data_IF_541200834948
#
_entry.id   IF_541200834948
#
_cell.length_a   1.000
_cell.length_b   1.000
_cell.length_c   1.000
_cell.angle_alpha   90.00
_cell.angle_beta   90.00
_cell.angle_gamma   90.00
#
_symmetry.space_group_name_H-M   'P 1'
#
loop_
_entity.id
_entity.type
_entity.pdbx_description
1 polymer ?
#
# COMPACT_ATOMS: atom_id res chain seq x y z
N UNK A 1 4.34 5.93 -26.73
CA UNK A 1 5.06 6.89 -25.93
C UNK A 1 4.18 6.93 -25.08
N UNK A 2 4.77 7.31 -23.84
CA UNK A 2 4.36 7.86 -22.45
C UNK A 2 3.79 9.17 -22.77
N UNK A 3 3.43 10.47 -22.52
CA UNK A 3 3.49 11.48 -23.20
C UNK A 3 3.06 12.78 -22.37
N UNK A 4 2.42 12.23 -21.44
CA UNK A 4 1.68 12.66 -20.14
C UNK A 4 2.14 11.42 -18.86
N UNK A 5 2.57 12.59 -17.71
CA UNK A 5 2.83 12.28 -16.50
C UNK A 5 2.38 13.06 -15.73
N UNK A 6 2.01 12.65 -14.37
CA UNK A 6 1.71 13.47 -13.03
C UNK A 6 3.17 14.48 -12.93
N UNK A 7 2.59 15.34 -11.71
CA UNK A 7 3.80 15.98 -11.11
C UNK A 7 4.85 14.94 -10.39
N UNK A 8 5.94 15.44 -10.37
CA UNK A 8 6.96 14.10 -9.76
C UNK A 8 6.40 14.43 -8.25
N UNK A 9 6.48 13.52 -7.54
CA UNK A 9 6.49 13.50 -5.96
C UNK A 9 7.76 12.89 -5.35
N UNK A 10 8.54 13.52 -4.28
CA UNK A 10 9.22 13.11 -3.35
C UNK A 10 8.98 12.00 -2.61
N UNK A 11 9.85 10.89 -2.36
CA UNK A 11 9.34 9.80 -1.24
C UNK A 11 10.42 10.35 -0.16
N UNK A 12 11.31 11.20 -0.35
CA UNK A 12 12.05 10.98 1.01
C UNK A 12 12.73 10.00 1.35
N UNK A 13 13.19 9.81 2.63
CA UNK A 13 13.96 8.69 3.32
C UNK A 13 13.20 7.45 3.22
N UNK A 14 12.07 7.43 2.41
CA UNK A 14 11.03 6.28 2.53
C UNK A 14 11.48 4.89 2.00
N UNK A 15 10.98 3.64 2.46
CA UNK A 15 10.94 2.83 1.57
C UNK A 15 9.66 2.32 0.77
N UNK A 16 8.99 3.11 0.00
CA UNK A 16 7.98 3.38 -0.51
C UNK A 16 7.68 3.61 -1.70
N UNK A 17 9.56 3.32 -2.43
CA UNK A 17 9.58 3.36 -3.96
C UNK A 17 8.54 2.73 -4.76
N UNK A 18 8.43 1.40 -4.50
CA UNK A 18 7.52 0.37 -5.14
C UNK A 18 6.17 0.93 -5.42
N UNK A 19 5.81 1.34 -4.23
CA UNK A 19 4.09 2.16 -4.35
C UNK A 19 4.28 3.45 -5.43
N UNK A 20 5.21 4.64 -5.29
CA UNK A 20 5.46 5.55 -5.66
C UNK A 20 5.23 5.38 -7.24
N UNK A 21 6.45 4.21 -7.85
CA UNK A 21 6.63 3.80 -8.81
C UNK A 21 5.34 2.88 -9.68
N UNK A 22 4.30 2.52 -9.13
CA UNK A 22 3.40 1.89 -9.76
C UNK A 22 1.85 2.41 -9.64
N UNK A 23 2.03 3.77 -8.77
CA UNK A 23 0.97 4.89 -8.48
C UNK A 23 1.11 5.25 -9.84
N UNK A 24 2.31 6.05 -9.81
CA UNK A 24 2.54 6.75 -10.96
C UNK A 24 2.30 6.42 -12.48
N UNK A 25 2.52 4.49 -12.41
CA UNK A 25 2.02 3.77 -13.70
C UNK A 25 0.27 3.82 -13.93
N UNK A 26 -0.35 3.71 -13.02
CA UNK A 26 -1.75 4.03 -12.69
C UNK A 26 -2.15 5.39 -13.45
N UNK A 27 -1.50 6.42 -12.83
CA UNK A 27 -1.72 7.99 -13.06
C UNK A 27 -1.47 8.01 -14.17
N UNK A 28 -0.48 7.53 -14.89
CA UNK A 28 -0.03 7.86 -16.35
C UNK A 28 -1.00 7.63 -17.39
N UNK A 29 -1.83 6.08 -17.16
CA UNK A 29 -2.51 5.21 -17.60
C UNK A 29 -3.63 6.32 -17.63
N UNK A 30 -4.32 6.37 -16.67
CA UNK A 30 -5.38 7.57 -15.97
C UNK A 30 -5.66 8.59 -17.41
N UNK A 31 -3.68 9.64 -17.23
CA UNK A 31 -4.12 10.45 -18.27
C UNK A 31 -4.18 10.04 -19.76
N UNK A 32 -3.66 9.32 -19.92
CA UNK A 32 -3.75 8.79 -21.47
C UNK A 32 -5.28 8.85 -21.70
N UNK A 33 -6.10 8.06 -20.99
CA UNK A 33 -7.61 7.56 -20.92
C UNK A 33 -8.07 9.11 -20.96
N UNK A 34 -7.93 10.38 -20.28
CA UNK A 34 -8.33 11.64 -20.31
C UNK A 34 -8.53 12.21 -18.75
N UNK A 35 -8.50 11.10 -17.99
CA UNK A 35 -8.58 11.26 -16.65
C UNK A 35 -6.91 11.68 -15.67
N UNK A 36 -7.40 12.45 -15.46
CA UNK A 36 -6.65 12.98 -13.98
C UNK A 36 -6.36 12.83 -12.84
N UNK A 37 -5.51 12.01 -12.71
CA UNK A 37 -6.07 11.62 -10.91
C UNK A 37 -4.51 11.46 -10.54
N UNK A 38 -4.11 12.10 -8.84
CA UNK A 38 -3.14 11.91 -8.45
C UNK A 38 -3.39 11.23 -7.16
N UNK A 39 -2.46 10.40 -7.13
CA UNK A 39 -3.09 8.78 -5.62
C UNK A 39 -2.03 9.02 -4.12
N UNK A 40 -2.40 9.01 -3.85
CA UNK A 40 -1.47 8.94 -2.52
C UNK A 40 -1.03 7.35 -2.12
N UNK A 41 0.58 7.39 -1.53
CA UNK A 41 1.45 6.53 -1.36
C UNK A 41 1.11 6.14 0.17
N UNK A 42 0.82 7.54 0.53
CA UNK A 42 0.59 7.80 2.56
C UNK A 42 -0.61 6.99 3.02
N UNK A 43 -1.25 7.29 2.23
CA UNK A 43 -2.82 5.88 2.49
C UNK A 43 -2.48 4.13 2.35
N UNK A 44 -1.66 4.38 0.85
CA UNK A 44 -0.98 2.91 1.05
C UNK A 44 0.18 2.58 2.14
N UNK A 45 0.84 2.92 2.59
CA UNK A 45 1.60 2.95 3.61
C UNK A 45 0.79 2.68 5.21
N UNK A 46 -0.05 3.51 5.11
CA UNK A 46 -1.22 3.17 6.67
C UNK A 46 -1.88 1.90 6.78
N UNK A 47 -2.59 1.17 5.45
CA UNK A 47 -2.92 0.39 5.35
C UNK A 47 -2.16 -1.01 5.02
N UNK A 48 -1.24 -0.89 4.64
CA UNK A 48 0.22 -1.85 4.97
C UNK A 48 0.48 -1.90 5.96
N UNK A 49 1.08 -0.91 7.17
CA UNK A 49 0.83 -1.23 8.33
C UNK A 49 -0.37 -1.29 9.70
N UNK A 50 -1.38 -1.57 9.17
CA UNK A 50 -2.27 -1.60 9.57
C UNK A 50 -2.56 -3.13 9.44
N UNK A 51 -2.41 -3.32 7.98
CA UNK A 51 -2.55 -4.98 8.12
C UNK A 51 -1.35 -5.46 8.46
N UNK A 52 -0.33 -5.04 8.43
CA UNK A 52 0.85 -6.34 9.32
C UNK A 52 0.64 -5.74 10.65
N UNK A 53 0.18 -4.99 11.63
CA UNK A 53 -0.27 -5.07 12.79
C UNK A 53 -1.34 -6.00 13.24
N UNK A 54 -2.40 -6.10 12.60
CA UNK A 54 -3.54 -6.97 12.25
C UNK A 54 -2.96 -8.66 12.00
N UNK A 55 -1.75 -8.73 10.76
CA UNK A 55 -1.61 -10.14 10.51
C UNK A 55 -0.79 -10.88 12.04
N UNK A 56 0.16 -9.78 12.57
CA UNK A 56 1.00 -10.29 13.73
C UNK A 56 0.53 -10.36 14.82
N UNK A 57 -0.52 -9.69 15.12
CA UNK A 57 -1.51 -10.57 16.14
C UNK A 57 -2.17 -11.75 16.04
N UNK A 58 -2.85 -11.89 14.80
CA UNK A 58 -3.95 -12.85 14.27
C UNK A 58 -2.31 -14.36 14.36
N UNK A 59 -1.72 -14.29 14.16
CA UNK A 59 -0.53 -15.51 13.55
C UNK A 59 0.21 -15.47 14.75
N UNK A 60 0.04 -14.57 16.16
CA UNK A 60 0.92 -14.44 17.36
C UNK A 60 2.60 -14.26 16.57
N UNK A 61 2.50 -13.46 15.59
CA UNK A 61 4.27 -13.64 15.08
C UNK A 61 4.59 -12.43 15.73
N UNK A 62 6.01 -12.34 15.38
CA UNK A 62 6.91 -11.13 16.23
C UNK A 62 7.40 -10.61 15.11
N UNK A 63 7.42 -10.47 14.29
CA UNK A 63 7.86 -9.67 12.45
C UNK A 63 7.56 -8.03 12.72
N UNK A 64 9.04 -7.63 12.08
CA UNK A 64 9.06 -6.47 12.30
C UNK A 64 8.56 -5.62 11.61
N UNK A 65 7.28 -4.64 11.54
CA UNK A 65 6.82 -4.00 10.30
C UNK A 65 7.73 -3.07 9.55
N UNK A 66 7.56 -3.15 8.36
CA UNK A 66 8.35 -2.41 6.87
C UNK A 66 7.18 -1.93 5.85
N UNK A 67 7.63 -0.68 5.66
CA UNK A 67 6.48 -0.19 4.05
C UNK A 67 7.76 -0.74 2.77
N UNK A 68 8.58 -1.79 2.83
CA UNK A 68 9.34 -2.28 1.64
C UNK A 68 7.73 -3.58 1.24
N UNK A 69 7.60 -3.36 -0.04
CA UNK A 69 6.29 -3.78 -0.88
C UNK A 69 7.01 -4.63 -2.45
N UNK A 70 6.02 -4.81 -3.20
CA UNK A 70 6.03 -4.94 -4.25
C UNK A 70 4.85 -4.45 -5.21
N UNK A 71 5.26 -4.76 -6.47
CA UNK A 71 3.71 -3.80 -7.39
C UNK A 71 2.49 -5.11 -7.06
N UNK A 72 2.71 -6.04 -7.22
CA UNK A 72 1.38 -7.36 -6.83
C UNK A 72 0.86 -7.05 -5.71
N UNK A 73 1.63 -6.38 -4.62
CA UNK A 73 1.36 -6.14 -2.74
C UNK A 73 0.24 -4.88 -2.96
N UNK A 74 1.01 -3.47 -3.90
CA UNK A 74 0.09 -2.50 -3.96
C UNK A 74 -1.09 -2.74 -4.71
N UNK A 75 -1.46 -3.56 -6.09
CA UNK A 75 -2.36 -4.03 -6.32
C UNK A 75 -3.32 -4.89 -5.12
N UNK A 76 -3.27 -5.70 -4.48
CA UNK A 76 -3.76 -6.10 -4.00
C UNK A 76 -4.16 -4.97 -2.08
N UNK A 77 -3.58 -4.15 -1.83
CA UNK A 77 -3.87 -3.08 -1.00
C UNK A 77 -4.87 -2.17 -1.06
N UNK A 78 -4.75 -1.42 -3.05
CA UNK A 78 -6.25 -1.02 -3.93
C UNK A 78 -7.28 -1.67 -3.52
N UNK A 79 -7.39 -3.08 -3.76
CA UNK A 79 -8.18 -3.69 -4.18
C UNK A 79 -8.98 -4.14 -2.56
N UNK A 80 -8.25 -4.45 -1.77
CA UNK A 80 -8.52 -4.74 -0.77
C UNK A 80 -9.23 -3.50 0.35
N UNK A 81 -8.44 -2.35 0.43
CA UNK A 81 -8.56 -1.33 1.25
C UNK A 81 -9.31 0.15 0.38
N UNK A 82 -8.97 0.19 -0.98
CA UNK A 82 -8.77 1.04 -1.82
C UNK A 82 -7.82 2.35 -2.04
N UNK A 83 -7.91 3.43 -2.40
CA UNK A 83 -7.18 4.12 -2.77
C UNK A 83 -7.69 5.80 -2.31
N UNK A 84 -7.16 6.79 -2.05
CA UNK A 84 -7.34 7.89 -1.85
C UNK A 84 -6.26 9.02 -2.55
N UNK A 85 -7.03 10.09 -3.27
CA UNK A 85 -6.19 11.31 -3.91
C UNK A 85 -4.95 11.84 -3.05
N UNK A 86 -4.12 11.99 -3.28
CA UNK A 86 -2.93 12.17 -3.38
C UNK A 86 -3.05 13.86 -2.13
N UNK A 87 -4.01 14.72 -2.96
CA UNK A 87 -4.79 16.04 -1.79
C UNK A 87 -5.16 15.78 -0.72
N UNK A 88 -5.72 14.48 -0.74
CA UNK A 88 -6.71 14.44 0.53
C UNK A 88 -6.13 13.91 1.75
N UNK A 89 -4.84 12.99 0.79
CA UNK A 89 -4.32 12.41 2.31
C UNK A 89 -2.61 12.35 1.82
N UNK A 90 -1.99 13.38 2.72
CA UNK A 90 -0.82 13.63 2.81
C UNK A 90 0.02 13.59 3.71
N UNK A 91 1.29 13.25 4.06
CA UNK A 91 2.14 12.87 5.16
C UNK A 91 3.45 13.68 5.26
N UNK A 92 4.27 13.88 5.98
CA UNK A 92 5.65 13.96 5.79
C UNK A 92 6.06 12.82 7.27
N UNK A 93 5.42 11.90 7.36
CA UNK A 93 5.66 10.72 8.61
C UNK A 93 7.64 10.17 8.22
N UNK A 94 8.09 9.59 9.52
CA UNK A 94 8.71 8.90 8.65
C UNK A 94 8.65 7.18 9.24
N UNK A 95 8.39 6.65 7.77
CA UNK A 95 8.07 5.41 8.05
C UNK A 95 8.45 4.61 8.99
N UNK A 96 10.03 4.75 8.55
CA UNK A 96 11.33 3.55 9.18
C UNK A 96 10.87 3.79 11.00
N UNK A 97 10.72 4.83 11.61
CA UNK A 97 10.44 5.17 12.80
C UNK A 97 9.05 4.48 13.18
N UNK A 98 7.91 4.68 12.12
CA UNK A 98 6.64 4.68 12.59
C UNK A 98 6.50 2.86 12.85
N UNK A 99 7.22 2.14 11.84
CA UNK A 99 7.29 0.98 11.70
C UNK A 99 7.63 0.29 12.88
N UNK A 100 8.85 1.05 13.49
CA UNK A 100 9.55 0.36 14.92
C UNK A 100 8.47 0.42 15.80
N UNK A 101 7.62 1.72 16.11
CA UNK A 101 6.95 2.24 16.72
C UNK A 101 5.81 1.36 17.09
N UNK A 102 5.34 0.73 16.15
CA UNK A 102 3.87 0.11 15.39
C UNK A 102 4.36 -1.40 15.99
N UNK A 103 5.47 -1.50 15.37
CA UNK A 103 6.35 -3.07 15.86
C UNK A 103 6.46 -3.31 17.54
N UNK A 104 6.86 -2.51 18.59
CA UNK A 104 6.88 -2.78 19.89
C UNK A 104 6.09 -2.43 20.35
N UNK A 105 4.59 -1.45 19.80
CA UNK A 105 3.17 -1.45 20.08
C UNK A 105 2.81 -2.73 20.31
N UNK A 106 2.91 -3.08 19.26
CA UNK A 106 2.03 -4.75 19.07
C UNK A 106 2.23 -5.85 19.96
N UNK A 107 3.89 -5.84 19.77
CA UNK A 107 4.24 -6.71 20.40
C UNK A 107 4.34 -6.71 22.26
N UNK A 108 3.92 -5.73 22.59
CA UNK A 108 3.52 -5.11 23.90
C UNK A 108 2.05 -4.97 24.41
N UNK A 109 1.14 -4.98 23.51
CA UNK A 109 -0.25 -5.65 23.53
C UNK A 109 -0.29 -7.26 23.76
N UNK A 110 0.24 -7.75 22.55
CA UNK A 110 0.45 -9.40 22.73
C UNK A 110 0.83 -9.31 23.79
N UNK A 111 2.10 -9.35 24.19
CA UNK A 111 2.84 -9.50 25.41
C UNK A 111 1.87 -9.54 26.91
N UNK A 112 0.85 -8.40 26.81
CA UNK A 112 -0.12 -8.18 27.88
C UNK A 112 -1.20 -8.94 27.55
N UNK A 113 -1.15 -9.95 26.64
CA UNK A 113 -2.45 -10.57 26.10
C UNK A 113 -3.71 -9.89 25.96
N UNK A 114 -3.91 -8.32 25.61
CA UNK A 114 -4.83 -7.14 25.33
C UNK A 114 -5.46 -7.82 24.03
N UNK A 115 -7.02 -7.69 24.26
CA UNK A 115 -7.84 -8.52 22.96
C UNK A 115 -7.67 -7.40 21.80
N UNK A 116 -8.14 -8.22 20.31
CA UNK A 116 -7.98 -7.48 19.42
C UNK A 116 -8.37 -6.27 19.22
N UNK A 117 -9.69 -6.03 19.55
CA UNK A 117 -10.53 -4.21 19.44
C UNK A 117 -9.49 -3.31 20.40
N UNK A 118 -8.35 -3.51 21.23
CA UNK A 118 -7.65 -2.76 22.22
C UNK A 118 -6.31 -2.28 20.94
N UNK A 119 -5.46 -3.43 20.01
CA UNK A 119 -5.00 -3.66 18.98
C UNK A 119 -5.10 -2.68 18.21
N UNK A 120 -6.12 -2.97 17.71
CA UNK A 120 -7.17 -2.29 16.36
C UNK A 120 -7.24 -0.68 16.57
N UNK A 121 -8.02 -0.49 18.06
CA UNK A 121 -8.27 0.99 18.51
C UNK A 121 -6.45 1.67 18.91
N UNK A 122 -5.53 1.19 19.12
CA UNK A 122 -4.44 1.79 19.59
C UNK A 122 -3.50 1.93 18.39
N UNK A 123 -3.27 0.83 17.64
CA UNK A 123 -2.49 1.14 15.90
C UNK A 123 -3.47 2.58 15.24
N UNK A 124 -4.81 2.41 15.12
CA UNK A 124 -5.25 3.48 14.52
C UNK A 124 -5.00 4.33 15.15
N UNK A 125 -5.17 5.03 16.43
CA UNK A 125 -4.43 5.95 17.32
C UNK A 125 -3.31 6.51 16.64
N UNK A 126 -2.52 5.84 16.83
CA UNK A 126 -1.01 5.88 16.44
C UNK A 126 -0.99 6.36 15.12
N UNK A 127 -1.45 5.96 14.16
CA UNK A 127 -1.29 5.77 12.97
C UNK A 127 -2.46 7.07 12.49
N UNK A 128 -3.11 7.88 13.13
CA UNK A 128 -3.82 9.25 13.19
C UNK A 128 -2.90 10.38 13.66
N UNK A 129 -2.04 9.95 15.15
CA UNK A 129 -1.05 11.04 15.37
C UNK A 129 0.00 11.51 14.39
N UNK A 130 0.51 9.78 13.93
CA UNK A 130 1.86 10.08 13.21
C UNK A 130 1.88 10.65 11.41
N UNK A 131 0.42 9.85 10.84
CA UNK A 131 0.47 10.05 9.30
C UNK A 131 -0.64 11.45 9.20
N UNK A 132 -1.71 11.30 10.44
CA UNK A 132 -2.64 11.84 10.01
C UNK A 132 -4.42 11.19 10.37
N UNK A 133 -5.10 11.65 10.23
CA UNK A 133 -6.35 11.09 10.83
C UNK A 133 -6.74 10.83 9.16
N UNK A 134 -7.56 9.66 8.97
CA UNK A 134 -8.41 9.26 7.69
C UNK A 134 -9.47 9.67 7.36
N UNK A 135 -9.49 10.61 6.42
CA UNK A 135 -11.08 10.84 5.65
C UNK A 135 -11.64 9.65 5.39
N UNK A 136 -13.06 9.90 5.88
CA UNK A 136 -13.93 8.64 5.56
C UNK A 136 -14.29 8.94 4.14
N UNK A 137 -14.49 9.46 3.78
CA UNK A 137 -14.85 9.61 2.14
C UNK A 137 -14.28 10.63 1.66
N UNK A 138 -13.72 10.49 -0.06
CA UNK A 138 -12.68 10.67 -0.80
C UNK A 138 -13.92 11.91 -1.56
N UNK A 139 -13.64 12.69 -1.85
CA UNK A 139 -14.35 14.12 -2.39
C UNK A 139 -13.39 14.19 -4.07
N UNK A 140 -14.54 13.72 -5.31
CA UNK A 140 -14.20 14.32 -6.22
C UNK A 140 -14.25 14.32 -7.52
N UNK A 141 -14.76 15.33 -8.59
CA UNK A 141 -15.91 15.58 -9.45
C UNK A 141 -17.57 15.95 -8.56
N UNK A 142 -17.27 16.24 -8.02
CA UNK A 142 -18.78 16.80 -7.12
C UNK A 142 -19.55 15.81 -6.63
N UNK A 143 -19.34 14.31 -6.87
CA UNK A 143 -19.32 13.24 -5.54
C UNK A 143 -18.45 13.07 -4.86
N UNK A 144 -19.28 12.11 -3.65
CA UNK A 144 -18.56 11.45 -2.52
C UNK A 144 -18.15 9.88 -2.51
N UNK A 145 -16.96 9.48 -2.35
CA UNK A 145 -16.84 8.07 -2.46
C UNK A 145 -16.09 7.51 -1.33
N UNK A 146 -16.42 6.35 -1.04
CA UNK A 146 -15.85 5.69 -0.39
C UNK A 146 -14.73 5.41 -1.07
N UNK A 147 -13.01 5.22 -0.10
CA UNK A 147 -11.81 4.63 -1.09
C UNK A 147 -11.60 3.29 -1.72
N UNK A 148 -12.53 2.54 -1.96
CA UNK A 148 -13.34 1.71 -2.44
C UNK A 148 -13.55 1.73 -3.69
N UNK A 149 -14.62 2.19 -3.62
CA UNK A 149 -15.73 2.90 -4.66
C UNK A 149 -14.39 3.66 -5.41
N UNK A 150 -13.84 4.83 -5.06
CA UNK A 150 -13.05 5.58 -5.42
C UNK A 150 -11.65 4.73 -6.52
N UNK A 151 -11.36 3.90 -5.62
CA UNK A 151 -10.59 2.65 -6.15
C UNK A 151 -11.17 2.28 -7.69
N UNK A 152 -11.62 1.76 -7.39
CA UNK A 152 -12.59 0.86 -8.38
C UNK A 152 -12.56 2.16 -9.72
N UNK A 153 -12.79 3.40 -9.93
CA UNK A 153 -12.97 4.46 -10.61
C UNK A 153 -11.69 4.17 -11.56
N UNK A 154 -10.64 3.96 -10.38
CA UNK A 154 -9.26 4.30 -11.36
C UNK A 154 -8.56 2.57 -11.59
N UNK A 155 -8.69 1.47 -10.99
CA UNK A 155 -7.96 0.43 -10.99
C UNK A 155 -9.07 -0.58 -10.68
N UNK A 156 -9.68 -1.58 -11.74
CA UNK A 156 -10.21 -2.54 -11.26
C UNK A 156 -9.06 -4.14 -11.37
N UNK A 157 -9.62 -5.08 -10.40
CA UNK A 157 -8.50 -6.05 -10.35
C UNK A 157 -8.80 -6.87 -11.97
N UNK A 158 -7.57 -6.98 -12.28
CA UNK A 158 -7.16 -7.65 -13.34
C UNK A 158 -6.47 -6.48 -14.72
N UNK A 159 -6.48 -5.50 -14.00
CA UNK A 159 -6.27 -4.18 -15.09
C UNK A 159 -4.56 -4.21 -15.44
N UNK A 160 -4.05 -4.67 -14.00
CA UNK A 160 -2.39 -4.55 -14.01
C UNK A 160 -1.81 -6.25 -13.44
N UNK A 161 -1.01 -6.63 -14.37
CA UNK A 161 -0.16 -7.82 -13.85
C UNK A 161 1.35 -7.55 -13.40
N UNK A 162 1.61 -8.01 -12.81
CA UNK A 162 3.33 -8.05 -12.71
C UNK A 162 4.63 -8.62 -13.00
N UNK A 163 4.87 -8.44 -14.20
CA UNK A 163 5.91 -9.33 -14.97
C UNK A 163 7.39 -9.64 -14.23
N UNK A 164 7.50 -10.88 -14.78
CA UNK A 164 9.06 -11.35 -14.05
C UNK A 164 9.51 -11.79 -15.56
N UNK A 165 10.68 -12.19 -15.68
CA UNK A 165 11.88 -13.24 -16.41
C UNK A 165 12.72 -13.57 -15.66
N UNK A 166 12.64 -14.94 -15.19
CA UNK A 166 13.89 -15.86 -14.53
C UNK A 166 13.60 -16.98 -15.43
N UNK A 167 14.78 -17.55 -15.95
CA UNK A 167 15.01 -18.39 -16.59
C UNK A 167 15.16 -20.04 -15.63
N UNK A 168 15.05 -20.07 -14.58
CA UNK A 168 14.87 -20.86 -13.30
C UNK A 168 13.69 -20.99 -12.83
N UNK A 169 12.76 -20.81 -12.91
CA UNK A 169 10.71 -20.76 -13.25
C UNK A 169 10.63 -21.04 -14.11
N UNK A 170 9.67 -22.06 -14.90
CA UNK A 170 8.73 -22.03 -16.13
C UNK A 170 7.85 -20.97 -16.75
N UNK A 171 8.62 -20.68 -17.96
CA UNK A 171 8.03 -19.19 -18.68
C UNK A 171 6.00 -19.54 -18.97
N UNK A 172 5.10 -18.93 -18.49
CA UNK A 172 4.02 -18.85 -18.62
C UNK A 172 3.24 -18.92 -17.49
N UNK A 173 4.28 -19.25 -16.04
CA UNK A 173 3.54 -19.16 -15.12
C UNK A 173 3.52 -18.41 -13.96
N UNK A 174 2.87 -18.34 -13.36
CA UNK A 174 2.97 -17.47 -12.18
C UNK A 174 4.22 -17.79 -11.19
N UNK A 175 4.86 -17.23 -10.28
CA UNK A 175 6.18 -17.50 -10.00
C UNK A 175 6.10 -16.50 -8.31
N UNK A 176 6.24 -17.24 -7.53
CA UNK A 176 6.80 -16.79 -6.03
C UNK A 176 8.22 -16.11 -5.97
N UNK A 177 8.70 -14.90 -6.22
CA UNK A 177 9.81 -14.64 -6.09
C UNK A 177 10.08 -14.36 -4.61
N UNK A 178 11.55 -15.02 -4.58
CA UNK A 178 12.20 -15.30 -3.34
C UNK A 178 13.05 -13.93 -3.00
N UNK A 179 12.29 -12.73 -3.00
CA UNK A 179 13.86 -11.65 -3.05
C UNK A 179 12.81 -10.79 -1.35
N UNK A 180 14.18 -9.69 -0.97
CA UNK A 180 13.76 -9.48 0.23
C UNK A 180 12.14 -8.56 0.38
N UNK A 181 12.15 -7.85 -0.60
CA UNK A 181 11.11 -7.11 -0.46
C UNK A 181 9.66 -7.76 -0.63
N UNK A 182 9.69 -8.55 -0.79
CA UNK A 182 8.23 -9.63 -1.28
C UNK A 182 7.89 -10.31 0.10
N UNK A 183 7.24 -9.71 1.28
CA UNK A 183 7.73 -10.56 2.40
C UNK A 183 6.09 -11.07 2.66
N UNK A 184 5.41 -11.06 1.79
CA UNK A 184 4.37 -11.59 1.87
C UNK A 184 3.84 -12.32 0.76
N UNK A 185 4.67 -13.11 -0.16
CA UNK A 185 4.72 -13.91 -1.04
C UNK A 185 3.86 -13.54 -2.07
N UNK A 186 3.95 -12.95 -2.63
CA UNK A 186 3.37 -11.69 -4.02
C UNK A 186 3.64 -12.61 -5.12
N UNK A 187 2.74 -12.89 -6.13
CA UNK A 187 3.17 -13.88 -6.91
C UNK A 187 3.23 -12.79 -8.61
N UNK A 188 4.47 -13.37 -9.30
CA UNK A 188 4.56 -12.38 -10.46
C UNK A 188 4.20 -13.48 -11.74
N UNK A 189 4.08 -12.81 -13.18
CA UNK A 189 3.86 -14.00 -14.41
C UNK A 189 5.05 -13.60 -15.26
N UNK A 190 5.52 -14.68 -14.96
CA UNK A 190 6.87 -15.11 -15.76
C UNK A 190 7.14 -15.41 -16.92
N UNK A 191 7.74 -14.72 -17.62
CA UNK A 191 7.61 -14.21 -19.46
C UNK A 191 9.12 -14.44 -20.04
N UNK A 192 8.83 -14.68 -21.17
CA UNK A 192 10.71 -15.13 -21.82
C UNK A 192 11.25 -13.73 -21.77
#
# INVERSE_FOLDING_TARGET
>A
CINKITPVKDQGNSSLCWAYAMLATIESDRLMLGDSVNLSPHYVAREMLLSQAVGCYLKHATDSFSTKGTAPLLLKLIYRHGIMPFDSYRSSCNYQTLGRKLTAITRNIMAQKRGFSYLQRTITNTLDDEIGPLPRQVYMLHAEYTPVEFAHSVCLPGDYVALTSFTHHPFGTWAELEIPDNTTGEQFYNVP
#
